data_IF_137914711126
#
_entry.id   IF_137914711126
#
_cell.length_a   1.000
_cell.length_b   1.000
_cell.length_c   1.000
_cell.angle_alpha   90.00
_cell.angle_beta   90.00
_cell.angle_gamma   90.00
#
_symmetry.space_group_name_H-M   'P 1'
#
loop_
_entity.id
_entity.type
_entity.pdbx_description
1 polymer ?
#
# COMPACT_ATOMS: atom_id res chain seq x y z
N UNK A 1 -15.47 4.84 15.65
CA UNK A 1 -14.67 5.44 15.76
C UNK A 1 -13.99 5.36 14.53
N UNK A 2 -13.03 6.42 14.27
CA UNK A 2 -12.88 6.60 12.70
C UNK A 2 -11.46 7.15 12.25
N UNK A 3 -10.61 6.47 11.82
CA UNK A 3 -9.08 6.68 11.46
C UNK A 3 -9.03 7.64 9.90
N UNK A 4 -8.63 8.47 9.63
CA UNK A 4 -8.46 9.30 8.57
C UNK A 4 -6.77 9.29 8.61
N UNK A 5 -6.60 8.95 7.05
CA UNK A 5 -4.71 8.90 6.28
C UNK A 5 -4.81 10.81 6.03
N UNK A 6 -3.90 11.08 6.61
CA UNK A 6 -3.30 12.69 6.69
C UNK A 6 -2.68 12.52 4.91
N UNK A 7 -2.63 13.62 4.31
CA UNK A 7 -1.65 14.06 3.06
C UNK A 7 -0.79 13.54 2.93
N UNK A 8 0.14 14.05 4.62
CA UNK A 8 1.57 13.22 4.24
C UNK A 8 1.42 11.68 3.98
N UNK A 9 1.01 10.68 5.17
CA UNK A 9 0.62 9.68 5.12
C UNK A 9 0.38 8.64 4.10
N UNK A 10 -0.60 9.97 2.91
CA UNK A 10 -1.34 9.10 1.39
C UNK A 10 0.23 9.24 0.56
N UNK A 11 0.62 10.39 0.76
CA UNK A 11 2.16 10.73 -0.04
C UNK A 11 3.36 9.71 -0.10
N UNK A 12 3.59 9.37 1.54
CA UNK A 12 4.36 8.35 2.15
C UNK A 12 4.22 6.77 1.62
N UNK A 13 3.01 6.34 1.78
CA UNK A 13 2.11 5.08 1.78
C UNK A 13 2.60 4.60 0.13
N UNK A 14 2.24 5.83 -0.65
CA UNK A 14 2.25 5.76 -2.73
C UNK A 14 4.06 5.68 -2.58
N UNK A 15 4.34 6.60 -2.16
CA UNK A 15 6.36 7.00 -2.34
C UNK A 15 6.54 5.46 -1.99
N UNK A 16 6.63 4.96 -0.65
CA UNK A 16 6.90 3.56 -0.28
C UNK A 16 6.45 2.62 -1.18
N UNK A 17 5.74 2.32 -1.46
CA UNK A 17 4.97 1.31 -2.82
C UNK A 17 5.81 1.39 -4.28
N UNK A 18 5.66 2.91 -4.61
CA UNK A 18 6.55 2.87 -5.46
C UNK A 18 7.95 2.79 -5.65
N UNK A 19 8.75 3.09 -4.72
CA UNK A 19 10.26 2.91 -4.19
C UNK A 19 10.15 0.96 -4.08
N UNK A 20 9.44 0.45 -3.51
CA UNK A 20 9.16 -1.12 -3.34
C UNK A 20 9.00 -1.68 -4.46
N UNK A 21 8.26 -1.09 -5.53
CA UNK A 21 8.23 -2.16 -6.85
C UNK A 21 9.59 -1.57 -7.75
N UNK A 22 9.68 -0.48 -7.78
CA UNK A 22 10.89 0.21 -8.12
C UNK A 22 12.19 -1.16 -7.95
N UNK A 23 12.41 -1.19 -6.65
CA UNK A 23 13.39 -2.52 -6.28
C UNK A 23 13.11 -3.77 -6.67
N UNK A 24 12.00 -4.41 -6.70
CA UNK A 24 11.52 -5.42 -7.50
C UNK A 24 11.87 -5.54 -8.90
N UNK A 25 11.52 -4.21 -10.10
CA UNK A 25 11.85 -4.13 -11.09
C UNK A 25 13.35 -4.28 -11.49
N UNK A 26 14.20 -3.65 -10.57
CA UNK A 26 15.69 -3.71 -10.90
C UNK A 26 16.28 -4.83 -10.59
N UNK A 27 15.79 -5.70 -9.15
CA UNK A 27 16.01 -6.61 -9.03
C UNK A 27 15.76 -8.09 -10.19
N UNK A 28 14.31 -8.06 -11.23
CA UNK A 28 14.09 -8.59 -12.10
C UNK A 28 15.02 -8.74 -13.10
N UNK A 29 15.14 -6.99 -13.57
CA UNK A 29 16.00 -6.87 -14.64
C UNK A 29 17.83 -7.36 -14.20
N UNK A 30 18.27 -7.04 -13.08
CA UNK A 30 19.71 -7.50 -12.80
C UNK A 30 19.56 -9.40 -13.07
N UNK A 31 18.49 -9.84 -12.84
CA UNK A 31 18.21 -11.63 -12.76
C UNK A 31 18.45 -11.89 -14.37
N UNK A 32 17.47 -10.94 -14.87
CA UNK A 32 17.65 -11.06 -16.17
C UNK A 32 18.79 -11.04 -16.95
N UNK A 33 19.65 -9.62 -16.74
CA UNK A 33 20.91 -9.33 -17.74
C UNK A 33 21.73 -10.60 -17.36
N UNK A 34 22.28 -11.34 -16.04
CA UNK A 34 22.63 -12.27 -15.65
C UNK A 34 22.21 -13.85 -16.54
N UNK A 35 21.10 -14.06 -17.02
CA UNK A 35 21.07 -14.60 -17.92
C UNK A 35 20.72 -14.82 -19.21
N UNK A 36 20.78 -13.42 -19.98
CA UNK A 36 20.61 -12.75 -21.02
C UNK A 36 21.92 -11.90 -21.15
N UNK A 37 22.69 -11.82 -22.15
CA UNK A 37 23.83 -11.19 -22.43
C UNK A 37 23.34 -10.01 -23.41
N UNK A 38 22.53 -9.28 -22.98
CA UNK A 38 22.13 -8.04 -23.27
C UNK A 38 22.76 -7.21 -22.66
N UNK A 39 24.17 -6.89 -23.55
CA UNK A 39 25.22 -5.62 -23.23
C UNK A 39 24.85 -4.00 -23.16
N UNK A 40 23.78 -3.53 -22.54
CA UNK A 40 23.80 -2.63 -22.49
C UNK A 40 24.20 -1.29 -21.26
N UNK A 41 24.85 -0.86 -21.49
CA UNK A 41 25.86 -0.66 -20.82
C UNK A 41 25.54 -0.03 -19.02
N UNK A 42 25.86 -0.15 -18.05
CA UNK A 42 25.37 -0.44 -16.92
C UNK A 42 24.93 1.12 -16.28
N UNK A 43 25.66 2.27 -16.64
CA UNK A 43 25.35 3.12 -16.92
C UNK A 43 23.96 4.13 -17.30
N UNK A 44 23.66 3.49 -18.53
CA UNK A 44 23.10 3.56 -19.22
C UNK A 44 21.47 3.56 -18.81
N UNK A 45 21.58 2.45 -18.11
CA UNK A 45 20.46 1.10 -17.83
C UNK A 45 20.30 2.36 -16.54
N UNK A 46 20.92 2.64 -15.48
CA UNK A 46 21.19 2.95 -14.26
C UNK A 46 20.43 4.55 -14.45
N UNK A 47 20.23 5.16 -15.50
CA UNK A 47 19.72 6.83 -15.58
C UNK A 47 19.03 6.73 -16.44
N UNK A 48 19.11 5.63 -17.03
CA UNK A 48 16.92 5.46 -17.39
C UNK A 48 16.14 5.06 -16.75
N UNK A 49 16.35 4.37 -15.71
CA UNK A 49 15.52 3.76 -14.29
C UNK A 49 15.65 5.01 -12.93
N UNK A 50 16.68 5.70 -13.01
CA UNK A 50 16.66 7.05 -12.55
C UNK A 50 15.62 7.91 -12.59
N UNK A 51 15.89 8.53 -14.16
CA UNK A 51 14.84 9.43 -15.15
C UNK A 51 13.25 8.70 -14.72
N UNK A 52 12.91 7.74 -14.94
CA UNK A 52 11.65 6.93 -14.78
C UNK A 52 11.35 6.86 -13.09
N UNK A 53 12.06 6.55 -12.52
CA UNK A 53 11.93 7.08 -11.05
C UNK A 53 10.96 8.17 -10.46
N UNK A 54 12.34 9.07 -10.80
CA UNK A 54 12.07 10.23 -10.62
C UNK A 54 10.48 11.35 -10.95
N UNK A 55 10.28 11.07 -12.65
CA UNK A 55 9.28 11.31 -13.11
C UNK A 55 8.00 10.50 -12.72
N UNK A 56 7.87 9.21 -12.55
CA UNK A 56 6.84 8.58 -11.90
C UNK A 56 6.60 9.12 -10.20
N UNK A 57 7.33 9.45 -9.30
CA UNK A 57 7.81 9.93 -7.95
C UNK A 57 7.21 11.91 -8.23
N UNK A 58 7.24 12.05 -9.54
CA UNK A 58 6.75 13.66 -9.54
C UNK A 58 5.42 13.75 -9.99
N UNK A 59 4.83 12.69 -10.99
CA UNK A 59 3.45 12.33 -11.13
C UNK A 59 2.61 12.50 -10.63
N UNK A 60 3.14 11.31 -9.49
CA UNK A 60 2.29 10.84 -8.09
C UNK A 60 2.08 11.56 -7.44
N UNK A 61 2.63 13.15 -7.13
CA UNK A 61 2.85 14.30 -6.59
C UNK A 61 1.89 14.98 -6.49
N UNK A 62 1.75 15.17 -8.32
CA UNK A 62 0.58 16.66 -8.76
C UNK A 62 -0.63 15.98 -9.44
N UNK A 63 -0.74 14.70 -9.24
CA UNK A 63 -2.02 14.46 -10.18
C UNK A 63 -3.02 14.02 -8.58
N UNK A 64 -3.20 13.76 -7.54
CA UNK A 64 -3.63 13.06 -6.89
C UNK A 64 -3.87 14.52 -5.38
N UNK A 65 -4.83 15.05 -5.08
CA UNK A 65 -5.66 15.80 -4.29
C UNK A 65 -5.98 15.28 -2.96
N UNK A 66 -6.09 14.80 -2.19
CA UNK A 66 -6.63 14.28 -0.93
C UNK A 66 -6.23 13.00 -0.10
N UNK A 67 -6.89 13.07 1.22
CA UNK A 67 -6.66 11.91 1.93
C UNK A 67 -7.53 10.89 1.63
N UNK A 68 -7.28 9.73 0.36
CA UNK A 68 -7.72 8.54 -0.04
C UNK A 68 -8.45 7.87 0.59
N UNK A 69 -8.08 7.87 1.99
CA UNK A 69 -8.41 6.58 2.69
C UNK A 69 -8.94 6.55 4.07
N UNK A 70 -10.30 6.35 4.51
CA UNK A 70 -10.11 5.96 6.07
C UNK A 70 -10.43 4.21 6.53
N UNK A 71 -10.76 4.46 7.54
CA UNK A 71 -10.78 3.10 8.15
C UNK A 71 -11.91 3.50 9.28
N UNK A 72 -13.34 2.79 9.67
CA UNK A 72 -13.99 3.57 10.45
C UNK A 72 -14.88 2.51 11.23
N UNK A 73 -14.84 2.01 12.42
CA UNK A 73 -15.73 0.75 13.06
C UNK A 73 -16.91 1.82 13.68
N UNK A 74 -18.02 1.07 13.09
CA UNK A 74 -19.62 1.75 13.32
C UNK A 74 -20.25 0.91 13.40
N UNK A 75 -21.39 0.51 14.74
CA UNK A 75 -22.15 -0.03 15.37
C UNK A 75 -22.40 -1.24 14.38
N UNK A 76 -21.10 -1.86 14.76
CA UNK A 76 -20.96 -3.62 14.34
C UNK A 76 -20.11 -3.95 12.68
N UNK A 77 -19.68 -3.12 12.28
CA UNK A 77 -19.37 -3.04 10.81
C UNK A 77 -17.87 -2.17 10.76
N UNK A 78 -16.64 -2.96 10.18
CA UNK A 78 -15.30 -2.19 9.67
C UNK A 78 -16.19 -1.80 8.16
N UNK A 79 -15.60 -0.20 8.35
CA UNK A 79 -15.43 0.19 6.83
C UNK A 79 -14.79 0.90 6.22
N UNK A 80 -13.85 0.21 5.10
CA UNK A 80 -12.95 0.58 4.71
C UNK A 80 -13.28 1.58 3.19
N UNK A 81 -13.01 3.00 3.11
CA UNK A 81 -13.08 3.90 1.97
C UNK A 81 -11.57 3.72 1.45
N UNK A 82 -11.55 3.39 -0.08
CA UNK A 82 -10.52 3.76 -0.62
C UNK A 82 -10.84 4.86 -2.16
N UNK A 83 -10.61 5.85 -2.15
CA UNK A 83 -11.13 6.97 -2.95
C UNK A 83 -12.88 6.97 -3.22
N UNK A 84 -13.09 6.08 -4.26
CA UNK A 84 -14.34 6.29 -4.50
C UNK A 84 -14.80 4.64 -3.82
N UNK A 85 -14.13 3.68 -3.85
CA UNK A 85 -14.55 2.51 -2.80
C UNK A 85 -15.20 2.50 -1.59
N UNK A 86 -15.75 1.91 -1.32
CA UNK A 86 -16.41 1.63 -0.06
C UNK A 86 -16.61 0.14 0.49
N UNK A 87 -16.11 -0.22 1.08
CA UNK A 87 -16.11 -1.45 1.48
C UNK A 87 -16.93 -1.92 3.14
N UNK A 88 -17.72 -2.15 3.66
CA UNK A 88 -18.37 -2.58 4.92
C UNK A 88 -18.28 -3.51 5.11
N UNK A 89 -17.67 -4.04 5.90
CA UNK A 89 -17.42 -5.87 6.59
C UNK A 89 -18.42 -5.47 7.86
N UNK A 90 -19.34 -6.29 8.24
CA UNK A 90 -20.05 -6.86 9.32
C UNK A 90 -18.91 -7.91 10.10
N UNK A 91 -18.88 -7.24 11.44
CA UNK A 91 -18.12 -7.82 12.57
C UNK A 91 -18.11 -9.54 12.41
N UNK A 92 -19.73 -10.04 12.43
CA UNK A 92 -19.86 -11.09 11.66
C UNK A 92 -19.31 -12.09 10.74
N UNK A 93 -19.12 -11.20 9.78
CA UNK A 93 -18.40 -12.09 8.27
C UNK A 93 -16.09 -11.45 8.60
N UNK A 94 -15.96 -10.71 9.64
CA UNK A 94 -14.31 -10.48 9.79
C UNK A 94 -14.29 -12.06 10.32
N UNK A 95 -12.94 -12.37 9.91
CA UNK A 95 -12.13 -13.63 9.73
C UNK A 95 -10.53 -12.95 10.16
N UNK A 96 -10.15 -12.19 10.73
CA UNK A 96 -9.57 -11.61 11.19
C UNK A 96 -8.27 -10.89 10.12
N UNK A 97 -7.19 -10.60 10.33
CA UNK A 97 -6.27 -9.93 9.52
C UNK A 97 -4.80 -10.14 9.41
N UNK A 98 -4.37 -10.43 8.82
CA UNK A 98 -3.23 -10.61 8.64
C UNK A 98 -1.68 -9.49 7.71
N UNK A 99 -0.41 -9.02 8.44
CA UNK A 99 0.38 -8.02 7.58
C UNK A 99 0.99 -8.87 6.69
N UNK A 100 1.48 -8.60 5.20
CA UNK A 100 2.24 -9.29 4.32
C UNK A 100 3.75 -8.84 5.11
N UNK A 101 4.66 -9.96 4.81
CA UNK A 101 5.93 -9.89 5.03
C UNK A 101 7.06 -9.51 3.85
N UNK A 102 6.23 -9.33 2.34
CA UNK A 102 6.93 -9.08 0.89
C UNK A 102 6.66 -7.40 1.28
N UNK A 103 8.11 -6.79 0.82
CA UNK A 103 7.47 -5.46 0.43
C UNK A 103 6.69 -5.15 -1.08
N UNK A 104 5.76 -4.64 -1.24
CA UNK A 104 5.62 -3.32 0.01
C UNK A 104 4.37 -4.05 1.02
N UNK A 105 4.62 -3.89 2.45
CA UNK A 105 3.54 -4.31 3.69
C UNK A 105 2.69 -4.07 3.09
N UNK A 106 1.67 -4.80 3.30
CA UNK A 106 -0.08 -4.60 3.54
C UNK A 106 -0.54 -5.31 4.21
N UNK A 107 -1.81 -4.44 4.72
CA UNK A 107 -2.58 -5.07 5.93
C UNK A 107 -3.92 -5.76 4.88
N UNK A 108 -4.03 -7.06 5.64
CA UNK A 108 -4.85 -7.85 4.86
C UNK A 108 -6.42 -7.89 5.59
N UNK A 109 -7.20 -7.99 5.15
CA UNK A 109 -8.53 -7.72 6.34
C UNK A 109 -9.13 -8.89 5.62
N UNK A 110 -9.55 -10.33 6.11
CA UNK A 110 -9.94 -11.55 5.59
C UNK A 110 -11.71 -11.42 6.37
N UNK A 111 -12.23 -11.22 4.80
CA UNK A 111 -13.73 -11.50 5.17
C UNK A 111 -14.55 -12.66 4.53
N UNK A 112 -15.67 -12.86 5.02
CA UNK A 112 -16.61 -13.85 3.92
C UNK A 112 -17.59 -13.47 2.62
N UNK A 113 -17.82 -12.39 2.51
CA UNK A 113 -18.76 -12.06 1.73
C UNK A 113 -17.55 -11.19 0.38
N UNK A 114 -16.59 -10.27 0.53
CA UNK A 114 -15.66 -9.59 -0.20
C UNK A 114 -14.27 -10.97 -0.40
N UNK A 115 -13.97 -11.72 0.35
CA UNK A 115 -12.90 -12.08 0.34
C UNK A 115 -12.00 -11.59 1.11
N UNK A 116 -11.42 -10.19 0.88
CA UNK A 116 -9.89 -9.56 1.65
C UNK A 116 -10.29 -8.28 0.80
N UNK A 117 -9.81 -7.94 2.05
CA UNK A 117 -9.53 -6.34 1.36
C UNK A 117 -8.26 -5.71 2.15
N UNK A 118 -7.44 -4.77 1.36
CA UNK A 118 -5.81 -4.29 1.64
C UNK A 118 -5.77 -3.15 1.35
N UNK A 119 -4.76 -2.44 2.16
CA UNK A 119 -4.23 -1.32 2.51
C UNK A 119 -3.07 -1.51 2.69
N UNK A 120 -2.36 -0.27 2.81
CA UNK A 120 -0.88 0.05 2.93
C UNK A 120 -0.73 0.00 4.21
N UNK A 121 0.23 -0.97 4.67
CA UNK A 121 0.70 -0.66 6.19
C UNK A 121 0.81 0.63 6.12
N UNK A 122 1.84 1.49 5.72
CA UNK A 122 1.64 2.32 6.09
C UNK A 122 0.92 3.51 5.49
N UNK A 123 -0.46 3.51 5.24
CA UNK A 123 -1.29 4.17 5.30
C UNK A 123 -2.33 4.88 6.28
N UNK A 124 -1.61 4.29 7.90
CA UNK A 124 -1.64 5.52 8.80
C UNK A 124 -1.19 5.34 9.72
N UNK A 125 -0.62 6.16 10.64
CA UNK A 125 0.14 6.30 11.31
C UNK A 125 0.28 5.55 12.38
N UNK A 126 1.68 4.88 13.15
CA UNK A 126 1.81 4.07 13.92
C UNK A 126 1.03 4.04 15.27
N UNK A 127 0.63 5.15 15.76
CA UNK A 127 -0.52 5.63 16.50
C UNK A 127 -1.84 5.21 16.37
N UNK A 128 -2.19 5.20 15.00
CA UNK A 128 -3.39 5.07 14.27
C UNK A 128 -3.44 3.47 14.09
N UNK A 129 -2.58 2.54 13.43
CA UNK A 129 -2.09 1.67 13.53
C UNK A 129 -2.37 0.59 14.50
N UNK A 130 -1.75 0.82 15.85
CA UNK A 130 -1.77 0.65 17.02
C UNK A 130 -3.25 0.17 17.90
N UNK A 131 -4.26 1.58 17.33
CA UNK A 131 -5.39 1.41 18.22
C UNK A 131 -6.50 0.43 16.62
N UNK A 132 -6.22 0.54 15.26
CA UNK A 132 -6.97 -0.27 14.40
C UNK A 132 -6.71 -1.70 14.37
N UNK A 133 -5.15 -2.35 15.26
CA UNK A 133 -5.03 -3.73 15.37
C UNK A 133 -5.75 -3.98 17.16
N UNK A 134 -5.74 -3.08 17.85
CA UNK A 134 -6.19 -3.80 19.59
C UNK A 134 -7.83 -3.66 18.97
N UNK A 135 -7.84 -2.75 18.02
CA UNK A 135 -10.02 -3.14 17.32
C UNK A 135 -9.96 -4.09 16.95
N UNK A 136 -9.02 -4.80 16.04
CA UNK A 136 -9.30 -5.97 15.39
C UNK A 136 -9.11 -6.84 15.88
N UNK A 137 -8.13 -6.59 17.58
CA UNK A 137 -8.05 -7.90 17.55
C UNK A 137 -9.44 -8.33 19.19
N UNK A 138 -10.18 -7.70 19.29
CA UNK A 138 -11.07 -7.51 20.31
C UNK A 138 -12.49 -8.26 19.35
N UNK A 139 -12.33 -8.14 18.16
CA UNK A 139 -13.65 -8.70 17.35
C UNK A 139 -13.32 -10.18 16.98
#
# INVERSE_FOLDING_TARGET
MKFVQSRFQDYFSRCYEAICFLGWYLLAAIALEMFFSYDIGFAINATIAGLFTLSTLFYLKFTQSGGSQYLAFDNDKIIYKFQNVVTEINHSDYQGYKITKLLPHQVVIYNKVYGKTKFSYYAFSSEQRNQIFELLDKM
#
